data_IF_802213957862
#
_entry.id   IF_802213957862
#
_cell.length_a   1.000
_cell.length_b   1.000
_cell.length_c   1.000
_cell.angle_alpha   90.00
_cell.angle_beta   90.00
_cell.angle_gamma   90.00
#
_symmetry.space_group_name_H-M   'P 1'
#
loop_
_entity.id
_entity.type
_entity.pdbx_description
1 polymer ?
#
# COMPACT_ATOMS: atom_id res chain seq x y z
N UNK A 1 -29.51 -72.93 -19.42
CA UNK A 1 -30.82 -72.79 -18.60
C UNK A 1 -31.20 -71.14 -19.65
N UNK A 2 -32.39 -71.70 -20.68
CA UNK A 2 -33.22 -70.88 -20.85
C UNK A 2 -32.64 -69.09 -21.68
N UNK A 3 -32.72 -69.75 -22.90
CA UNK A 3 -33.76 -68.49 -24.16
C UNK A 3 -35.03 -67.14 -22.90
N UNK A 4 -34.21 -66.16 -23.56
CA UNK A 4 -35.58 -65.36 -24.32
C UNK A 4 -34.89 -64.34 -25.73
N UNK A 5 -35.19 -64.80 -26.93
CA UNK A 5 -34.96 -63.76 -27.88
C UNK A 5 -36.56 -62.47 -28.02
N UNK A 6 -36.57 -61.34 -28.54
CA UNK A 6 -37.50 -60.22 -29.02
C UNK A 6 -36.75 -58.91 -29.14
N UNK A 7 -36.30 -58.50 -30.14
CA UNK A 7 -37.03 -58.43 -31.42
C UNK A 7 -37.58 -56.71 -31.69
N UNK A 8 -36.99 -56.65 -32.86
CA UNK A 8 -37.36 -54.91 -33.00
C UNK A 8 -38.35 -54.45 -34.32
N UNK A 9 -38.72 -53.48 -33.66
CA UNK A 9 -38.96 -52.61 -34.85
C UNK A 9 -40.69 -51.83 -34.96
N UNK A 10 -40.77 -50.42 -35.23
CA UNK A 10 -41.92 -49.15 -34.74
C UNK A 10 -43.12 -49.63 -35.89
N UNK A 11 -43.75 -48.22 -35.26
CA UNK A 11 -44.18 -47.57 -36.15
C UNK A 11 -44.98 -46.05 -36.15
N UNK A 12 -44.71 -45.26 -37.09
CA UNK A 12 -45.15 -44.24 -38.16
C UNK A 12 -45.81 -42.60 -37.22
N UNK A 13 -45.03 -41.72 -37.10
CA UNK A 13 -45.79 -40.01 -37.08
C UNK A 13 -47.25 -39.99 -37.16
N UNK A 14 -47.26 -38.77 -36.99
CA UNK A 14 -47.10 -38.43 -38.47
C UNK A 14 -46.67 -36.83 -38.09
N UNK A 15 -46.46 -36.17 -39.20
CA UNK A 15 -45.58 -34.89 -39.70
C UNK A 15 -46.52 -33.55 -39.87
N UNK A 16 -46.50 -32.09 -39.53
CA UNK A 16 -46.98 -31.15 -40.15
C UNK A 16 -45.85 -29.91 -39.87
N UNK A 17 -45.10 -29.73 -40.47
CA UNK A 17 -44.89 -28.81 -41.67
C UNK A 17 -45.13 -27.23 -40.86
N UNK A 18 -44.09 -26.40 -41.13
CA UNK A 18 -44.37 -24.87 -41.54
C UNK A 18 -44.15 -23.77 -40.59
N UNK A 19 -43.94 -22.89 -40.14
CA UNK A 19 -44.06 -22.05 -40.75
C UNK A 19 -42.27 -20.79 -40.38
N UNK A 20 -41.48 -20.75 -41.23
CA UNK A 20 -40.94 -19.99 -41.30
C UNK A 20 -41.34 -18.44 -41.98
N UNK A 21 -41.40 -17.07 -41.52
CA UNK A 21 -41.25 -16.01 -41.79
C UNK A 21 -41.38 -14.60 -41.10
N UNK A 22 -41.23 -13.24 -41.40
CA UNK A 22 -40.16 -12.71 -41.36
C UNK A 22 -40.28 -11.43 -40.05
N UNK A 23 -39.15 -10.46 -40.05
CA UNK A 23 -38.74 -9.13 -39.77
C UNK A 23 -40.40 -8.23 -39.77
N UNK A 24 -40.56 -7.62 -38.66
CA UNK A 24 -41.53 -6.44 -38.25
C UNK A 24 -40.43 -5.33 -37.81
N UNK A 25 -39.73 -4.31 -38.25
CA UNK A 25 -39.50 -2.97 -38.06
C UNK A 25 -40.14 -2.38 -37.10
N UNK A 26 -40.28 -2.68 -36.10
CA UNK A 26 -40.71 -1.11 -35.14
C UNK A 26 -39.20 -0.08 -35.16
N UNK A 27 -39.20 0.74 -35.85
CA UNK A 27 -39.02 2.16 -35.96
C UNK A 27 -40.04 3.02 -35.72
N UNK A 28 -40.43 3.47 -34.02
CA UNK A 28 -41.14 4.73 -33.46
C UNK A 28 -40.50 4.65 -32.62
N UNK A 29 -39.67 6.29 -32.29
CA UNK A 29 -39.09 6.24 -31.17
C UNK A 29 -38.40 7.40 -30.96
N UNK A 30 -38.15 8.31 -32.05
CA UNK A 30 -37.21 9.21 -31.97
C UNK A 30 -37.98 10.27 -30.91
N UNK A 31 -37.69 10.58 -29.93
CA UNK A 31 -38.24 12.13 -29.28
C UNK A 31 -37.15 12.29 -28.70
N UNK A 32 -37.05 13.55 -29.38
CA UNK A 32 -36.11 14.75 -29.18
C UNK A 32 -34.99 14.86 -27.65
N UNK A 33 -33.84 14.55 -27.90
CA UNK A 33 -33.08 15.26 -26.91
C UNK A 33 -32.52 16.39 -27.09
N UNK A 34 -33.37 17.17 -26.06
CA UNK A 34 -33.19 18.70 -25.87
C UNK A 34 -31.44 19.12 -25.21
N UNK A 35 -30.78 19.41 -25.83
CA UNK A 35 -29.43 19.83 -25.50
C UNK A 35 -29.69 20.29 -24.13
N UNK A 36 -29.08 19.81 -23.25
CA UNK A 36 -28.50 19.85 -21.85
C UNK A 36 -27.67 21.47 -22.22
N UNK A 37 -28.53 22.70 -21.93
CA UNK A 37 -28.09 23.61 -21.48
C UNK A 37 -27.05 23.66 -19.88
N UNK A 38 -25.75 24.22 -20.55
CA UNK A 38 -24.84 24.23 -19.68
C UNK A 38 -25.22 25.46 -18.61
N UNK A 39 -25.99 25.09 -17.34
CA UNK A 39 -25.86 26.67 -16.47
C UNK A 39 -24.42 26.70 -15.71
N UNK A 40 -23.55 28.29 -16.55
CA UNK A 40 -22.65 28.22 -16.12
C UNK A 40 -22.97 29.09 -15.17
N UNK A 41 -22.53 28.83 -13.69
CA UNK A 41 -22.99 29.62 -12.68
C UNK A 41 -21.59 30.91 -12.76
N UNK A 42 -22.02 32.04 -12.77
CA UNK A 42 -20.95 33.21 -12.57
C UNK A 42 -20.78 33.69 -10.97
N UNK A 43 -20.65 32.85 -10.12
CA UNK A 43 -20.15 33.24 -8.56
C UNK A 43 -18.60 32.46 -8.33
N UNK A 44 -17.77 32.22 -9.67
CA UNK A 44 -16.49 31.66 -9.34
C UNK A 44 -15.40 32.60 -9.65
N UNK A 45 -15.50 33.95 -10.70
CA UNK A 45 -14.96 34.56 -11.08
C UNK A 45 -14.85 35.79 -9.69
N UNK A 46 -15.64 36.63 -8.85
CA UNK A 46 -15.61 37.27 -8.23
C UNK A 46 -14.92 37.22 -6.55
N UNK A 47 -14.65 35.27 -6.12
CA UNK A 47 -13.97 35.27 -5.09
C UNK A 47 -12.27 35.32 -5.45
N UNK A 48 -11.91 35.17 -6.86
CA UNK A 48 -10.23 35.09 -6.68
C UNK A 48 -9.85 36.53 -7.05
N UNK A 49 -10.30 37.69 -7.52
CA UNK A 49 -10.24 39.12 -7.65
C UNK A 49 -9.70 40.00 -6.14
N UNK A 50 -10.77 39.41 -4.98
CA UNK A 50 -10.95 40.32 -4.17
C UNK A 50 -9.33 39.45 -2.92
N UNK A 51 -8.92 38.19 -2.98
CA UNK A 51 -7.93 37.62 -2.74
C UNK A 51 -6.61 38.28 -2.80
N UNK A 52 -6.41 38.41 -4.35
CA UNK A 52 -5.14 38.86 -4.70
C UNK A 52 -5.02 40.39 -4.71
N UNK A 53 -6.06 41.48 -4.27
CA UNK A 53 -6.19 42.60 -3.92
C UNK A 53 -5.58 42.79 -2.51
N UNK A 54 -5.73 41.77 -1.70
CA UNK A 54 -5.44 41.50 -0.09
C UNK A 54 -4.42 41.37 0.29
N UNK A 55 -3.35 40.53 -0.58
CA UNK A 55 -2.30 40.45 -0.55
C UNK A 55 -0.93 41.19 -0.69
N UNK A 56 -1.80 41.96 -1.78
CA UNK A 56 -0.73 43.60 -1.97
C UNK A 56 -0.79 44.90 -1.24
N UNK A 57 -1.86 45.09 -0.42
CA UNK A 57 -2.39 45.53 0.81
C UNK A 57 -2.27 45.61 1.94
N UNK A 58 -2.23 44.59 2.59
CA UNK A 58 -2.15 44.43 3.97
C UNK A 58 -0.86 43.32 4.34
N UNK A 59 0.37 43.39 3.81
CA UNK A 59 1.44 43.10 4.46
C UNK A 59 2.92 44.52 3.48
N UNK A 60 2.93 44.98 4.15
CA UNK A 60 3.27 45.82 4.17
C UNK A 60 5.15 45.26 4.52
N UNK A 61 6.11 45.35 3.30
CA UNK A 61 7.19 45.11 3.55
C UNK A 61 8.09 45.65 4.41
N UNK A 62 8.37 45.22 5.49
CA UNK A 62 9.26 45.74 6.32
C UNK A 62 10.70 45.03 6.28
N UNK A 63 10.82 46.41 5.31
CA UNK A 63 12.75 46.39 5.48
C UNK A 63 13.30 47.09 6.43
N UNK A 64 13.90 45.66 7.10
CA UNK A 64 14.61 46.06 8.49
C UNK A 64 16.00 47.08 8.23
N UNK A 65 16.07 48.32 8.29
CA UNK A 65 17.07 49.53 8.77
C UNK A 65 17.87 48.66 9.58
N UNK A 66 19.24 48.19 8.84
CA UNK A 66 20.49 48.02 9.94
C UNK A 66 20.92 49.19 10.35
N UNK A 67 20.97 49.78 11.78
CA UNK A 67 21.99 50.02 12.49
C UNK A 67 21.26 50.76 13.42
N UNK A 68 22.07 50.37 14.76
CA UNK A 68 21.99 50.20 16.39
C UNK A 68 22.98 49.58 16.84
N UNK A 69 23.86 50.66 17.17
CA UNK A 69 25.60 50.02 17.89
C UNK A 69 24.67 50.16 19.09
N UNK A 70 24.75 49.11 19.79
CA UNK A 70 24.39 49.20 21.18
C UNK A 70 25.96 48.42 21.83
N UNK A 71 26.52 49.33 22.41
CA UNK A 71 27.61 49.09 23.16
C UNK A 71 27.17 47.77 24.64
N UNK A 72 27.57 47.20 24.57
CA UNK A 72 27.45 45.92 25.41
C UNK A 72 28.89 45.19 26.28
N UNK A 73 29.07 45.60 27.59
CA UNK A 73 30.57 45.38 27.92
C UNK A 73 31.00 43.78 27.91
N UNK A 74 32.22 43.70 27.49
CA UNK A 74 33.34 42.85 27.19
C UNK A 74 32.89 41.78 28.03
N UNK A 75 32.54 40.79 28.27
CA UNK A 75 32.70 39.40 29.06
C UNK A 75 34.06 39.04 29.31
N UNK A 76 34.81 38.25 29.88
CA UNK A 76 35.94 37.79 29.67
C UNK A 76 36.15 36.35 29.11
N UNK A 77 36.94 36.50 28.80
CA UNK A 77 37.26 35.53 27.56
C UNK A 77 37.88 33.81 28.45
N UNK A 78 36.90 33.36 28.30
CA UNK A 78 37.52 32.10 28.55
C UNK A 78 36.87 30.98 28.70
N UNK A 79 36.29 29.63 28.42
CA UNK A 79 35.66 28.48 29.27
C UNK A 79 36.30 28.28 30.29
N UNK A 80 36.03 28.06 31.34
CA UNK A 80 36.55 27.22 32.88
C UNK A 80 36.84 26.06 32.57
N UNK A 81 37.94 25.74 32.58
CA UNK A 81 38.88 24.49 33.05
C UNK A 81 38.33 23.66 33.66
N UNK A 82 37.22 22.40 32.84
CA UNK A 82 36.57 21.35 32.97
C UNK A 82 37.80 20.67 33.79
N UNK A 83 38.00 20.07 34.87
CA UNK A 83 38.99 18.67 34.86
C UNK A 83 38.16 17.82 34.59
N UNK A 84 39.53 17.02 33.58
CA UNK A 84 39.14 16.15 32.74
C UNK A 84 38.65 14.50 33.43
N UNK A 85 38.90 14.91 34.78
CA UNK A 85 39.11 13.65 35.92
C UNK A 85 37.78 13.22 36.30
N UNK A 86 36.45 14.60 36.08
CA UNK A 86 35.21 14.22 36.61
C UNK A 86 34.24 13.64 34.86
N UNK A 87 34.79 13.20 34.16
CA UNK A 87 34.36 12.60 33.16
C UNK A 87 33.27 11.34 33.85
N UNK A 88 32.58 10.52 33.52
CA UNK A 88 32.05 9.46 33.91
C UNK A 88 32.65 8.67 32.87
N UNK A 89 33.45 7.42 33.14
CA UNK A 89 34.31 6.80 32.72
C UNK A 89 32.97 5.74 31.62
N UNK A 90 33.11 5.75 30.03
CA UNK A 90 32.69 4.73 29.22
C UNK A 90 31.26 4.55 29.72
N UNK A 91 30.43 5.16 28.57
CA UNK A 91 29.13 4.59 28.86
C UNK A 91 29.08 3.21 27.80
N UNK A 92 28.87 2.04 28.48
CA UNK A 92 29.07 0.87 27.77
C UNK A 92 28.24 0.47 26.22
N UNK A 93 28.81 0.70 25.40
CA UNK A 93 28.24 0.65 23.84
C UNK A 93 27.46 -0.57 23.72
N UNK A 94 26.23 -0.66 24.50
CA UNK A 94 25.49 -2.01 24.19
C UNK A 94 24.26 -1.46 24.15
N UNK A 95 23.25 -0.70 24.14
CA UNK A 95 21.79 -0.67 23.62
C UNK A 95 20.90 -1.31 22.57
N UNK A 96 20.66 -2.43 22.94
CA UNK A 96 20.03 -3.30 22.11
C UNK A 96 19.22 -2.34 20.72
N UNK A 97 19.88 -2.93 19.37
CA UNK A 97 19.46 -1.84 18.34
C UNK A 97 17.70 -1.96 18.17
N UNK A 98 17.16 -2.12 18.94
CA UNK A 98 15.68 -2.87 19.29
C UNK A 98 15.03 -1.83 17.67
N UNK A 99 14.94 -1.05 17.56
CA UNK A 99 14.27 0.09 16.94
C UNK A 99 14.21 -0.07 15.20
N UNK A 100 15.25 -0.48 14.96
CA UNK A 100 15.96 -1.21 13.75
C UNK A 100 15.29 -2.32 13.00
N UNK A 101 14.43 -3.25 13.41
CA UNK A 101 14.48 -4.90 12.58
C UNK A 101 13.17 -4.21 11.15
N UNK A 102 13.52 -4.63 10.41
CA UNK A 102 13.09 -4.28 9.02
C UNK A 102 12.06 -5.51 8.96
N UNK A 103 10.74 -5.26 8.30
CA UNK A 103 9.54 -6.03 7.39
C UNK A 103 9.80 -6.29 6.05
N UNK A 104 9.84 -6.77 5.30
CA UNK A 104 9.03 -6.59 3.92
C UNK A 104 7.45 -6.91 3.48
N UNK A 105 6.52 -6.04 3.26
CA UNK A 105 5.25 -5.94 3.01
C UNK A 105 5.05 -6.12 1.14
N UNK A 106 4.33 -6.74 0.44
CA UNK A 106 3.62 -6.29 -0.17
C UNK A 106 2.38 -6.62 -0.45
N UNK A 107 1.85 -5.65 -1.35
CA UNK A 107 0.41 -5.12 -1.88
C UNK A 107 0.40 -6.23 -2.89
N UNK A 108 -0.54 -7.32 -3.11
CA UNK A 108 -0.39 -7.74 -3.83
C UNK A 108 -1.46 -6.95 -5.57
N UNK A 109 -1.36 -8.09 -6.42
CA UNK A 109 -2.17 -7.41 -7.78
C UNK A 109 -3.49 -7.07 -7.22
N UNK A 110 -4.31 -8.05 -7.02
CA UNK A 110 -5.91 -7.31 -6.14
C UNK A 110 -5.76 -6.62 -5.49
N UNK A 111 -4.76 -5.99 -4.39
CA UNK A 111 -4.92 -4.82 -3.46
C UNK A 111 -4.75 -3.49 -4.31
N UNK A 112 -3.49 -3.97 -5.44
CA UNK A 112 -2.96 -2.58 -6.34
C UNK A 112 -4.44 -2.53 -7.37
N UNK A 113 -5.19 -3.74 -7.83
CA UNK A 113 -6.83 -3.15 -8.62
C UNK A 113 -7.56 -2.57 -7.96
N UNK A 114 -7.88 -2.68 -6.67
CA UNK A 114 -8.88 -2.55 -5.45
C UNK A 114 -8.59 -0.81 -5.20
N UNK A 115 -7.65 -0.28 -5.83
CA UNK A 115 -6.90 1.17 -5.40
C UNK A 115 -6.69 1.07 -3.17
N UNK A 116 -6.24 -0.14 -2.69
CA UNK A 116 -5.89 -0.16 -1.77
C UNK A 116 -4.08 0.46 -1.27
N UNK A 117 -3.72 0.69 -2.03
CA UNK A 117 -2.31 1.22 -1.73
C UNK A 117 -2.15 2.21 -0.64
N UNK A 118 -2.90 3.25 -0.83
CA UNK A 118 -2.93 4.28 0.36
C UNK A 118 -3.36 3.62 1.45
N UNK A 119 -4.39 3.20 1.19
CA UNK A 119 -5.18 3.04 2.76
C UNK A 119 -4.08 2.20 3.50
N UNK A 120 -3.42 1.02 2.48
CA UNK A 120 -2.70 0.07 3.22
C UNK A 120 -1.39 0.56 4.00
N UNK A 121 -0.94 1.54 3.49
CA UNK A 121 0.44 2.36 3.43
C UNK A 121 0.28 3.35 4.76
N UNK A 122 -1.14 3.64 5.07
CA UNK A 122 -1.36 4.86 5.72
C UNK A 122 -1.71 4.08 7.27
N UNK A 123 -2.08 2.70 7.34
CA UNK A 123 -1.69 1.72 8.60
C UNK A 123 -0.35 1.39 8.92
N UNK A 124 0.44 1.22 7.87
CA UNK A 124 1.62 1.64 8.94
C UNK A 124 2.23 3.10 9.25
N UNK A 125 1.95 3.86 8.65
CA UNK A 125 2.21 5.03 8.90
C UNK A 125 1.85 5.60 10.07
N UNK A 126 0.56 5.57 10.59
CA UNK A 126 -0.41 5.50 11.23
C UNK A 126 0.31 5.01 12.47
N UNK A 127 0.68 3.53 12.48
CA UNK A 127 1.13 3.04 13.69
C UNK A 127 2.57 3.59 14.27
N UNK A 128 2.97 4.48 13.42
CA UNK A 128 4.26 5.07 13.71
C UNK A 128 5.73 3.87 13.00
N UNK A 129 5.62 3.10 12.22
CA UNK A 129 6.63 2.87 11.45
C UNK A 129 7.21 3.13 10.17
N UNK A 130 8.35 3.27 9.96
CA UNK A 130 9.09 4.21 9.22
C UNK A 130 9.11 3.45 7.77
N UNK A 131 8.57 3.71 6.64
CA UNK A 131 8.73 3.32 5.27
C UNK A 131 10.69 4.00 4.92
N UNK A 132 11.00 2.75 4.73
CA UNK A 132 12.48 2.55 4.28
C UNK A 132 12.91 2.30 2.43
N UNK A 133 12.02 1.59 1.87
CA UNK A 133 11.82 1.63 0.67
C UNK A 133 10.37 1.15 0.11
N UNK A 134 10.11 1.71 -1.13
CA UNK A 134 8.89 1.68 -1.48
C UNK A 134 8.71 1.29 -3.66
N UNK A 135 8.19 0.30 -3.97
CA UNK A 135 8.23 0.56 -5.43
C UNK A 135 7.32 -0.87 -5.92
N UNK A 136 6.42 0.38 -6.90
CA UNK A 136 5.57 -0.50 -7.98
C UNK A 136 6.27 -1.52 -8.70
N UNK A 137 6.20 -2.61 -9.10
CA UNK A 137 7.02 -3.64 -10.13
C UNK A 137 5.93 -4.53 -10.59
N UNK A 138 6.55 -4.94 -11.67
CA UNK A 138 6.12 -6.44 -11.79
C UNK A 138 7.19 -7.13 -12.42
N UNK A 139 7.65 -8.20 -11.37
CA UNK A 139 8.76 -8.57 -11.26
C UNK A 139 8.99 -10.08 -11.76
N UNK A 140 8.00 -10.32 -12.34
CA UNK A 140 7.82 -11.74 -13.15
C UNK A 140 8.11 -13.08 -12.90
N UNK A 141 7.78 -14.11 -13.23
CA UNK A 141 7.75 -15.82 -12.62
C UNK A 141 9.09 -15.78 -12.13
N UNK A 142 10.12 -15.96 -12.52
CA UNK A 142 10.95 -16.24 -11.83
C UNK A 142 11.44 -15.98 -10.76
N UNK A 143 11.22 -14.43 -10.31
CA UNK A 143 11.55 -13.82 -9.47
C UNK A 143 10.51 -14.26 -8.64
N UNK A 144 9.43 -14.63 -9.15
CA UNK A 144 7.73 -14.85 -7.58
C UNK A 144 8.03 -16.45 -7.17
N UNK A 145 8.35 -17.29 -8.32
CA UNK A 145 9.08 -18.22 -7.72
C UNK A 145 10.03 -18.68 -6.89
N UNK A 146 10.96 -17.96 -6.74
CA UNK A 146 12.32 -17.84 -6.04
C UNK A 146 11.57 -17.16 -4.75
N UNK A 147 10.70 -16.22 -4.61
CA UNK A 147 9.96 -15.60 -3.13
C UNK A 147 9.23 -16.64 -2.91
N UNK A 148 8.48 -17.40 -3.25
CA UNK A 148 7.44 -18.74 -3.10
C UNK A 148 8.39 -19.98 -2.88
N UNK A 149 9.69 -20.15 -2.99
CA UNK A 149 10.55 -21.64 -3.05
C UNK A 149 10.04 -22.30 -2.17
N UNK A 150 9.87 -21.97 -0.83
CA UNK A 150 9.62 -23.03 0.30
C UNK A 150 8.21 -23.42 0.04
N UNK A 151 7.62 -22.85 -0.97
CA UNK A 151 6.28 -23.81 -1.58
C UNK A 151 6.12 -24.55 -2.52
N UNK A 152 7.01 -24.20 -2.88
CA UNK A 152 7.16 -24.89 -4.61
C UNK A 152 6.54 -26.50 -5.10
N UNK A 153 7.06 -27.32 -3.64
CA UNK A 153 5.70 -28.67 -3.59
C UNK A 153 4.66 -28.62 -3.03
N UNK A 154 3.75 -27.59 -3.08
CA UNK A 154 2.25 -27.40 -2.40
C UNK A 154 1.84 -27.04 -3.82
N UNK A 155 0.01 -27.86 -3.93
CA UNK A 155 0.05 -28.26 -5.17
C UNK A 155 -0.99 -26.33 -5.75
N UNK A 156 -0.99 -25.59 -4.75
CA UNK A 156 -1.30 -23.63 -4.96
C UNK A 156 -0.22 -23.21 -5.83
N UNK A 157 0.82 -23.92 -5.80
CA UNK A 157 2.17 -23.19 -6.35
C UNK A 157 2.28 -22.64 -7.49
N UNK A 158 1.69 -22.92 -8.76
CA UNK A 158 1.60 -22.60 -10.05
C UNK A 158 0.51 -21.49 -9.98
N UNK A 159 -1.01 -22.05 -9.32
CA UNK A 159 -1.58 -20.91 -9.14
C UNK A 159 -1.76 -19.43 -8.39
N UNK A 160 -0.49 -19.75 -7.03
CA UNK A 160 -0.27 -18.45 -6.64
C UNK A 160 0.66 -17.97 -7.77
N UNK A 161 1.70 -18.07 -8.15
CA UNK A 161 2.99 -17.45 -8.94
C UNK A 161 2.28 -16.83 -10.50
N UNK A 162 1.37 -17.59 -10.68
CA UNK A 162 0.35 -17.18 -11.89
C UNK A 162 -0.65 -15.45 -11.63
N UNK A 163 -0.98 -15.34 -10.13
CA UNK A 163 -1.79 -14.72 -9.75
C UNK A 163 -1.15 -13.69 -9.52
N UNK A 164 0.07 -13.54 -8.59
CA UNK A 164 0.91 -12.79 -8.25
C UNK A 164 1.89 -11.81 -9.17
N UNK A 165 1.88 -12.48 -10.65
CA UNK A 165 2.30 -12.30 -11.95
C UNK A 165 1.45 -11.39 -12.91
N UNK A 166 0.26 -11.57 -12.54
CA UNK A 166 -1.13 -11.23 -13.01
C UNK A 166 -1.40 -9.43 -13.22
N UNK A 167 -0.05 -8.70 -12.34
CA UNK A 167 -0.10 -7.25 -12.07
C UNK A 167 0.37 -6.74 -11.69
N UNK A 168 0.80 -5.32 -11.02
CA UNK A 168 1.56 -4.57 -10.39
C UNK A 168 1.99 -5.06 -9.05
N UNK A 169 2.32 -5.22 -8.36
CA UNK A 169 2.65 -5.27 -6.81
C UNK A 169 3.76 -4.03 -6.00
N UNK A 170 3.04 -2.86 -5.09
CA UNK A 170 3.52 -2.45 -4.20
C UNK A 170 4.80 -3.16 -3.66
N UNK A 171 5.94 -3.30 -3.57
CA UNK A 171 6.38 -3.93 -2.48
C UNK A 171 6.85 -2.64 -1.54
N UNK A 172 7.00 -2.94 -0.23
CA UNK A 172 7.84 -2.25 0.97
C UNK A 172 8.59 -2.90 1.73
N UNK A 173 10.10 -1.75 1.99
CA UNK A 173 10.10 -2.31 3.71
C UNK A 173 9.75 -1.02 4.80
N UNK A 174 9.35 -1.85 5.75
CA UNK A 174 8.92 -1.13 7.26
C UNK A 174 10.02 -1.16 8.19
N UNK A 175 10.60 -0.24 9.11
CA UNK A 175 11.44 -0.25 9.90
C UNK A 175 10.82 0.08 11.59
N UNK A 176 11.13 -1.13 12.25
CA UNK A 176 10.71 -0.29 13.94
C UNK A 176 10.67 -1.41 14.79
N UNK A 177 10.52 -1.32 15.74
CA UNK A 177 10.39 -2.09 16.83
C UNK A 177 9.31 -3.54 16.69
N UNK A 178 9.47 -4.60 16.81
CA UNK A 178 8.65 -5.85 16.23
C UNK A 178 8.25 -5.53 15.28
N UNK A 179 8.51 -4.99 13.79
CA UNK A 179 8.05 -4.50 12.89
C UNK A 179 7.73 -5.92 11.87
N UNK A 180 8.18 -6.98 12.40
CA UNK A 180 7.65 -8.15 11.29
C UNK A 180 6.66 -8.95 12.21
N UNK A 181 6.82 -8.88 13.51
CA UNK A 181 5.47 -9.95 14.51
C UNK A 181 4.41 -8.62 14.11
N UNK A 182 4.36 -7.46 14.26
CA UNK A 182 3.11 -6.18 14.09
C UNK A 182 2.74 -6.46 12.94
N UNK A 183 3.68 -5.93 11.98
CA UNK A 183 3.21 -6.07 10.79
C UNK A 183 2.02 -7.20 10.30
N UNK A 184 2.44 -8.13 10.53
CA UNK A 184 1.75 -9.32 10.07
C UNK A 184 0.25 -9.48 11.34
N UNK A 185 0.38 -8.83 12.42
CA UNK A 185 -1.24 -8.33 13.01
C UNK A 185 -1.92 -7.76 12.70
N UNK A 186 -1.09 -6.63 12.29
CA UNK A 186 -1.67 -5.41 10.81
C UNK A 186 -2.36 -6.26 9.75
N UNK A 187 -1.84 -6.67 9.17
CA UNK A 187 -2.31 -7.49 7.79
C UNK A 187 -3.42 -8.58 8.27
N UNK A 188 -3.43 -9.36 9.46
CA UNK A 188 -4.52 -9.88 10.08
C UNK A 188 -4.51 -11.92 9.27
N UNK A 189 -5.28 -12.59 9.66
CA UNK A 189 -4.78 -14.29 9.56
C UNK A 189 -4.97 -14.10 8.19
N UNK A 190 -4.28 -14.90 7.40
CA UNK A 190 -3.72 -15.57 5.80
C UNK A 190 -4.92 -15.84 5.61
N UNK A 191 -6.05 -16.58 6.38
CA UNK A 191 -7.49 -16.48 5.63
C UNK A 191 -8.30 -15.53 5.86
N UNK A 192 -8.57 -14.49 5.08
CA UNK A 192 -9.63 -13.44 5.46
C UNK A 192 -10.82 -13.73 6.36
N UNK A 193 -11.25 -14.85 5.98
CA UNK A 193 -12.73 -15.07 7.02
C UNK A 193 -12.04 -15.56 8.70
N UNK A 194 -10.93 -15.84 9.13
CA UNK A 194 -10.51 -15.73 10.10
C UNK A 194 -9.76 -14.37 11.04
N UNK A 195 -9.61 -13.27 9.77
CA UNK A 195 -9.28 -12.36 10.08
C UNK A 195 -9.81 -11.19 11.32
N UNK A 196 -9.55 -10.38 11.88
CA UNK A 196 -10.56 -9.70 13.15
C UNK A 196 -11.06 -8.21 11.77
N UNK A 197 -11.91 -8.12 12.39
CA UNK A 197 -12.29 -6.56 11.91
C UNK A 197 -11.10 -5.32 12.56
N UNK A 198 -10.43 -4.32 11.42
CA UNK A 198 -9.36 -3.67 12.00
C UNK A 198 -8.15 -3.96 11.85
N UNK A 199 -7.89 -5.09 10.97
CA UNK A 199 -7.01 -5.67 10.31
C UNK A 199 -6.89 -5.16 8.65
N UNK A 200 -6.03 -5.24 8.14
CA UNK A 200 -5.99 -5.30 6.67
C UNK A 200 -7.14 -6.64 6.28
N UNK A 201 -6.69 -7.15 6.24
CA UNK A 201 -7.85 -8.38 5.56
C UNK A 201 -8.88 -8.83 6.25
N UNK A 202 -9.31 -8.34 7.42
CA UNK A 202 -10.57 -7.72 7.93
C UNK A 202 -11.40 -7.47 7.39
N UNK A 203 -10.54 -5.95 6.66
CA UNK A 203 -11.44 -4.93 6.84
C UNK A 203 -11.57 -4.67 4.99
N UNK A 204 -10.87 -5.73 4.24
CA UNK A 204 -10.39 -5.51 2.99
C UNK A 204 -10.67 -6.81 1.84
N UNK A 205 -10.42 -8.07 2.33
CA UNK A 205 -10.69 -9.11 1.93
C UNK A 205 -11.55 -10.43 2.20
N UNK A 206 -11.46 -10.94 1.49
CA UNK A 206 -12.97 -12.51 1.54
C UNK A 206 -12.07 -13.81 1.39
N UNK A 207 -11.63 -13.96 0.04
CA UNK A 207 -10.63 -14.89 -0.02
C UNK A 207 -9.54 -15.11 0.11
N UNK A 208 -9.10 -16.30 0.64
CA UNK A 208 -7.52 -16.52 0.75
C UNK A 208 -6.77 -16.26 -0.52
N UNK A 209 -7.10 -16.67 -1.57
CA UNK A 209 -6.60 -16.68 -3.08
C UNK A 209 -6.60 -15.00 -3.42
N UNK A 210 -7.39 -14.00 -2.75
CA UNK A 210 -7.20 -12.69 -3.34
C UNK A 210 -7.44 -11.64 -1.20
N UNK A 211 -6.33 -11.73 -0.73
CA UNK A 211 -5.84 -11.53 0.56
C UNK A 211 -5.16 -10.62 0.59
N UNK A 212 -5.22 -9.57 -0.86
CA UNK A 212 -4.73 -8.37 -0.82
C UNK A 212 -3.27 -7.67 -0.22
N UNK A 213 -2.88 -9.14 0.40
CA UNK A 213 -1.25 -8.41 1.31
C UNK A 213 -0.43 -9.61 1.74
N UNK A 214 1.21 -9.38 1.57
CA UNK A 214 2.23 -10.12 1.96
C UNK A 214 2.73 -9.26 2.84
N UNK A 215 3.29 -10.25 4.08
CA UNK A 215 4.37 -9.90 5.25
C UNK A 215 4.74 -10.61 5.31
N UNK A 216 6.41 -10.67 5.96
CA UNK A 216 7.24 -11.62 6.27
C UNK A 216 7.06 -12.24 7.58
N UNK A 217 7.47 -13.39 7.82
CA UNK A 217 6.30 -14.69 8.56
C UNK A 217 7.47 -14.26 10.20
N UNK A 218 8.99 -14.31 9.85
CA UNK A 218 10.35 -13.79 10.52
C UNK A 218 11.00 -12.88 10.17
N UNK A 219 11.46 -12.52 11.24
CA UNK A 219 12.98 -11.88 10.99
C UNK A 219 13.92 -12.42 9.79
N UNK A 220 14.28 -13.96 9.90
CA UNK A 220 15.00 -14.05 9.46
C UNK A 220 14.29 -14.47 7.33
N UNK A 221 13.23 -14.68 7.25
CA UNK A 221 12.52 -14.61 6.47
C UNK A 221 12.30 -13.39 5.77
N UNK A 222 11.90 -11.80 6.65
CA UNK A 222 11.85 -10.80 6.60
C UNK A 222 13.45 -10.41 5.65
N UNK A 223 14.68 -10.62 5.91
CA UNK A 223 16.14 -10.19 5.64
C UNK A 223 16.00 -11.06 4.37
N UNK A 224 15.67 -12.31 4.18
CA UNK A 224 15.95 -13.10 2.50
C UNK A 224 14.83 -12.38 1.56
N UNK A 225 13.55 -11.97 2.28
CA UNK A 225 12.80 -10.82 1.54
C UNK A 225 13.01 -9.82 1.25
N UNK A 226 13.61 -9.05 1.83
CA UNK A 226 14.27 -7.43 1.81
C UNK A 226 15.87 -7.91 0.35
N UNK A 227 15.97 -8.89 0.83
CA UNK A 227 17.38 -8.90 -0.09
C UNK A 227 17.12 -9.40 -1.70
N UNK A 228 15.87 -10.04 -1.38
CA UNK A 228 15.89 -10.31 -3.39
C UNK A 228 14.74 -9.68 -3.83
N UNK A 229 13.82 -8.35 -2.91
CA UNK A 229 13.35 -7.62 -3.74
C UNK A 229 13.79 -6.42 -4.05
N UNK A 230 14.65 -5.92 -3.38
CA UNK A 230 15.40 -4.65 -2.91
C UNK A 230 16.97 -4.55 -3.11
N UNK A 231 17.64 -4.21 -4.34
CA UNK A 231 18.89 -3.85 -4.17
C UNK A 231 19.64 -2.97 -3.48
N UNK A 232 20.64 -3.08 -3.83
CA UNK A 232 22.04 -2.51 -2.75
C UNK A 232 21.41 -0.80 -2.69
N UNK A 233 21.38 0.35 -1.71
CA UNK A 233 21.12 1.57 -2.14
C UNK A 233 19.31 1.79 -2.05
N UNK A 234 18.31 0.86 -2.72
CA UNK A 234 17.36 0.89 -2.92
C UNK A 234 16.23 1.13 -1.10
N UNK A 235 17.20 0.84 -0.08
CA UNK A 235 16.72 1.14 1.09
C UNK A 235 17.51 2.47 1.70
N UNK A 236 16.70 2.86 2.32
CA UNK A 236 17.12 4.83 2.56
C UNK A 236 17.26 4.70 3.87
N UNK A 237 18.33 5.05 4.70
CA UNK A 237 18.60 5.88 6.16
C UNK A 237 18.58 6.65 6.11
N UNK A 238 16.83 7.25 6.98
CA UNK A 238 16.85 8.31 7.72
C UNK A 238 16.30 8.42 8.71
N UNK A 239 16.23 9.80 9.54
CA UNK A 239 15.60 9.64 10.73
C UNK A 239 14.26 10.42 11.01
N UNK A 240 13.19 9.22 11.18
CA UNK A 240 11.91 10.34 11.27
C UNK A 240 12.17 11.66 12.57
N UNK A 241 11.10 12.49 12.32
CA UNK A 241 11.41 13.94 13.08
C UNK A 241 10.85 13.24 14.46
N UNK A 242 9.44 12.33 14.29
CA UNK A 242 8.12 11.80 15.30
C UNK A 242 9.32 10.40 15.96
N UNK A 243 10.55 10.07 15.90
CA UNK A 243 11.20 9.16 16.64
C UNK A 243 11.24 9.17 17.91
N UNK A 244 11.07 10.48 18.82
CA UNK A 244 11.27 10.30 20.03
C UNK A 244 9.72 10.16 21.15
N UNK A 245 8.79 10.57 19.70
CA UNK A 245 7.47 10.80 20.61
C UNK A 245 6.39 8.88 20.13
N UNK A 246 7.51 8.89 19.42
CA UNK A 246 6.66 6.79 19.10
C UNK A 246 7.70 6.21 19.80
N UNK A 247 9.37 6.26 20.47
CA UNK A 247 9.91 5.55 21.01
C UNK A 247 10.59 6.60 22.23
N UNK A 248 9.78 5.62 23.24
CA UNK A 248 10.63 5.92 24.81
C UNK A 248 11.97 6.09 24.61
N UNK A 249 13.02 4.90 23.91
CA UNK A 249 13.96 4.56 24.01
C UNK A 249 14.14 4.25 22.80
N UNK A 250 15.40 5.12 21.48
CA UNK A 250 15.78 4.78 20.15
C UNK A 250 16.17 3.46 20.08
#
# INVERSE_FOLDING_TARGET
MDKKHGHFTPPSGPSTTEATQPILSNQQGLKHQQPRQSVRHPAFYVFFTVWVVFLLFFFPSKAHDRNHESKLPIAPTGPPSVDPSLLPNSIPESQPKMSTEQTFIAIKPDGVQRGLVGSIISRFESRGYKLVAIKLVAPGKAHLEEHYADLKDKPFFAGLVEYMNSGPICAMVWEGRDAVKTGRTLLGATNPLASAPGTIRGDYAIDVGRNVCHGSDSVESAQKEIALWFKDGEVVSWKSAQASWIYEKP
#
